data_IF_566587805935
#
_entry.id   IF_566587805935
#
_cell.length_a   1.000
_cell.length_b   1.000
_cell.length_c   1.000
_cell.angle_alpha   90.00
_cell.angle_beta   90.00
_cell.angle_gamma   90.00
#
_symmetry.space_group_name_H-M   'P 1'
#
loop_
_entity.id
_entity.type
_entity.pdbx_description
1 polymer ?
#
# COMPACT_ATOMS: atom_id res chain seq x y z
N UNK A 1 -12.00 -23.50 8.09
CA UNK A 1 -13.06 -23.39 6.86
C UNK A 1 -13.82 -22.35 7.00
N UNK A 2 -14.60 -21.94 8.75
CA UNK A 2 -15.05 -20.79 8.69
C UNK A 2 -14.03 -19.03 8.33
N UNK A 3 -12.87 -19.02 8.96
CA UNK A 3 -12.06 -18.26 8.66
C UNK A 3 -12.07 -17.86 7.19
N UNK A 4 -11.39 -18.69 6.32
CA UNK A 4 -11.53 -18.40 5.05
C UNK A 4 -13.08 -18.02 4.60
N UNK A 5 -14.40 -18.17 4.85
CA UNK A 5 -15.58 -17.74 4.38
C UNK A 5 -15.59 -15.99 4.69
N UNK A 6 -15.09 -16.23 6.04
CA UNK A 6 -15.75 -14.82 6.74
C UNK A 6 -14.50 -13.41 5.72
N UNK A 7 -13.67 -14.23 5.50
CA UNK A 7 -12.61 -13.20 4.45
C UNK A 7 -12.71 -12.97 3.27
N UNK A 8 -13.44 -13.79 2.42
CA UNK A 8 -14.37 -13.24 1.25
C UNK A 8 -15.36 -13.00 1.41
N UNK A 9 -16.26 -13.14 2.39
CA UNK A 9 -17.21 -12.20 2.62
C UNK A 9 -17.41 -10.95 2.77
N UNK A 10 -16.51 -10.31 3.40
CA UNK A 10 -15.97 -8.97 4.40
C UNK A 10 -15.38 -8.69 2.66
N UNK A 11 -14.63 -9.30 2.25
CA UNK A 11 -13.63 -8.66 0.97
C UNK A 11 -14.59 -8.08 0.05
N UNK A 12 -15.97 -9.03 -0.39
CA UNK A 12 -17.06 -8.66 -1.04
C UNK A 12 -17.97 -7.90 -0.71
N UNK A 13 -18.35 -8.09 0.54
CA UNK A 13 -19.17 -6.96 1.20
C UNK A 13 -18.61 -5.41 1.82
N UNK A 14 -17.27 -5.40 2.05
CA UNK A 14 -16.54 -3.80 1.55
C UNK A 14 -16.13 -3.42 0.39
N UNK A 15 -16.38 -4.16 -0.47
CA UNK A 15 -16.56 -3.91 -1.81
C UNK A 15 -18.01 -3.32 -2.44
N UNK A 16 -18.92 -3.87 -1.90
CA UNK A 16 -20.32 -3.69 -2.26
C UNK A 16 -20.85 -2.69 -1.46
N UNK A 17 -20.35 -2.60 -0.57
CA UNK A 17 -20.98 -0.99 -0.08
C UNK A 17 -20.11 -0.10 -0.16
N UNK A 18 -19.02 -0.17 -0.62
CA UNK A 18 -17.69 0.73 -1.01
C UNK A 18 -18.13 1.25 -2.69
N UNK A 19 -19.02 0.69 -3.30
CA UNK A 19 -19.78 1.24 -4.57
C UNK A 19 -20.86 2.25 -4.43
N UNK A 20 -21.34 2.02 -3.40
CA UNK A 20 -22.65 3.42 -2.89
C UNK A 20 -22.49 4.35 -3.26
N UNK A 21 -20.97 5.28 -2.66
CA UNK A 21 -20.91 6.71 -3.22
C UNK A 21 -20.27 6.66 -5.06
N UNK A 22 -20.01 5.92 -5.68
CA UNK A 22 -20.30 5.98 -7.14
C UNK A 22 -21.81 5.84 -7.79
N UNK A 23 -22.18 4.96 -7.45
CA UNK A 23 -23.30 4.28 -8.06
C UNK A 23 -24.71 5.71 -7.67
N UNK A 24 -24.18 6.33 -6.73
CA UNK A 24 -25.41 7.36 -5.89
C UNK A 24 -25.13 8.45 -6.82
N UNK A 25 -23.29 8.85 -6.95
CA UNK A 25 -23.85 10.04 -7.64
C UNK A 25 -23.49 9.59 -9.24
N UNK A 26 -23.49 8.50 -10.02
CA UNK A 26 -23.98 7.90 -11.41
C UNK A 26 -23.07 8.41 -12.39
N UNK A 27 -23.53 9.19 -13.73
CA UNK A 27 -22.71 9.62 -14.80
C UNK A 27 -21.91 8.25 -15.43
N UNK A 28 -20.26 8.49 -15.20
CA UNK A 28 -19.72 7.26 -15.75
C UNK A 28 -19.95 6.21 -14.82
N UNK A 29 -20.44 6.10 -13.83
CA UNK A 29 -20.46 4.97 -12.96
C UNK A 29 -21.93 4.45 -13.10
N UNK A 30 -22.16 3.46 -14.01
CA UNK A 30 -22.97 1.78 -14.00
C UNK A 30 -22.89 1.08 -12.72
N UNK A 31 -23.58 0.74 -12.19
CA UNK A 31 -23.72 -0.19 -11.63
C UNK A 31 -21.95 -1.21 -11.51
N UNK A 32 -21.46 -1.70 -12.50
CA UNK A 32 -20.67 -2.42 -13.00
C UNK A 32 -19.52 -1.55 -12.70
N UNK A 33 -19.36 -0.50 -12.96
CA UNK A 33 -18.34 0.67 -13.10
C UNK A 33 -18.06 0.91 -11.86
N UNK A 34 -19.29 1.19 -11.13
CA UNK A 34 -18.97 1.76 -9.70
C UNK A 34 -18.56 0.16 -8.95
N UNK A 35 -19.24 -0.64 -9.32
CA UNK A 35 -18.41 -1.96 -8.52
C UNK A 35 -16.62 -2.42 -8.67
N UNK A 36 -16.71 -2.21 -9.80
CA UNK A 36 -14.87 -2.30 -10.58
C UNK A 36 -14.07 -1.28 -9.62
N UNK A 37 -14.79 0.31 -10.13
CA UNK A 37 -14.09 1.28 -9.36
C UNK A 37 -14.09 0.99 -7.72
N UNK A 38 -14.84 0.33 -6.98
CA UNK A 38 -14.98 0.00 -5.66
C UNK A 38 -13.72 -0.83 -5.78
N UNK A 39 -13.96 -2.35 -6.23
CA UNK A 39 -13.04 -3.99 -6.02
C UNK A 39 -11.55 -2.90 -6.51
N UNK A 40 -11.20 -2.27 -7.23
CA UNK A 40 -9.98 -1.60 -7.89
C UNK A 40 -9.20 -0.67 -6.65
N UNK A 41 -10.09 -0.31 -6.03
CA UNK A 41 -9.71 0.47 -4.38
C UNK A 41 -9.40 -0.25 -3.36
N UNK A 42 -10.85 -0.69 -2.74
CA UNK A 42 -10.14 -1.75 -1.76
C UNK A 42 -9.19 -3.07 -2.13
N UNK A 43 -8.93 -3.28 -3.28
CA UNK A 43 -8.09 -4.45 -3.36
C UNK A 43 -6.66 -3.64 -4.02
N UNK A 44 -6.44 -2.77 -3.36
CA UNK A 44 -5.18 -1.56 -4.11
C UNK A 44 -4.11 -2.04 -5.16
N UNK A 45 -5.86 -2.08 -6.19
CA UNK A 45 -5.04 -2.17 -7.52
C UNK A 45 -5.17 -1.45 -8.31
N UNK A 46 -5.55 -0.07 -7.81
CA UNK A 46 -5.62 1.15 -8.54
C UNK A 46 -5.87 0.97 -10.10
N UNK A 47 -6.46 0.60 -10.83
CA UNK A 47 -7.29 0.04 -12.06
C UNK A 47 -8.51 1.20 -12.06
N UNK A 48 -8.40 2.03 -12.98
CA UNK A 48 -9.70 3.01 -13.04
C UNK A 48 -10.04 2.81 -14.43
N UNK A 49 -11.69 3.23 -14.31
CA UNK A 49 -12.78 2.76 -15.96
C UNK A 49 -12.71 4.37 -16.48
N UNK A 50 -12.59 5.35 -15.10
CA UNK A 50 -12.80 6.39 -15.73
C UNK A 50 -11.86 7.46 -16.60
N UNK A 51 -12.14 8.27 -17.52
CA UNK A 51 -11.52 8.96 -18.50
C UNK A 51 -11.16 10.34 -18.30
N UNK A 52 -11.88 10.37 -17.40
CA UNK A 52 -11.59 11.96 -16.64
C UNK A 52 -11.48 12.01 -15.52
N UNK A 53 -10.27 11.89 -14.45
CA UNK A 53 -10.67 11.66 -12.93
C UNK A 53 -11.09 13.23 -12.46
N UNK A 54 -10.13 14.19 -13.01
CA UNK A 54 -9.98 15.64 -12.70
C UNK A 54 -11.86 16.20 -12.37
N UNK A 55 -12.39 15.58 -13.34
CA UNK A 55 -14.09 16.21 -13.73
C UNK A 55 -14.79 15.61 -12.39
N UNK A 56 -14.56 14.71 -11.00
CA UNK A 56 -14.91 14.28 -10.17
C UNK A 56 -14.80 15.06 -9.39
N UNK A 57 -15.72 15.62 -8.46
CA UNK A 57 -15.94 16.26 -7.24
C UNK A 57 -15.15 15.43 -6.43
N UNK A 58 -14.36 16.68 -4.92
CA UNK A 58 -13.15 15.78 -4.34
C UNK A 58 -13.31 15.31 -3.39
N UNK A 59 -15.10 15.18 -3.00
CA UNK A 59 -15.54 14.23 -2.22
C UNK A 59 -15.87 12.38 -2.76
N UNK A 60 -15.55 12.49 -4.02
CA UNK A 60 -15.63 11.02 -4.48
C UNK A 60 -14.32 11.16 -4.71
N UNK A 61 -13.42 11.67 -5.33
CA UNK A 61 -11.78 11.69 -5.30
C UNK A 61 -11.08 11.40 -4.00
N UNK A 62 -11.35 11.78 -2.81
CA UNK A 62 -11.24 11.98 -1.57
C UNK A 62 -11.48 10.40 -1.26
N UNK A 63 -12.68 9.63 -1.78
CA UNK A 63 -13.40 8.27 -0.92
C UNK A 63 -12.46 7.19 -2.25
N UNK A 64 -12.03 7.65 -3.25
CA UNK A 64 -11.57 6.74 -4.26
C UNK A 64 -10.10 6.99 -3.42
N UNK A 65 -9.34 7.76 -2.78
CA UNK A 65 -7.94 7.11 -2.33
C UNK A 65 -8.28 6.69 -1.25
N UNK A 66 -9.10 6.87 -0.33
CA UNK A 66 -9.76 6.42 0.87
C UNK A 66 -9.97 4.67 0.97
N UNK A 67 -10.24 4.44 -0.22
CA UNK A 67 -10.63 3.09 0.06
C UNK A 67 -8.95 1.89 -0.33
N UNK A 68 -8.15 2.88 -1.60
CA UNK A 68 -6.78 2.79 -1.22
C UNK A 68 -6.06 2.36 0.16
N UNK A 69 -6.09 3.52 1.18
CA UNK A 69 -5.77 3.42 2.09
C UNK A 69 -6.51 2.02 3.60
N UNK A 70 -7.33 2.43 3.25
CA UNK A 70 -8.73 1.16 4.01
C UNK A 70 -8.57 -0.08 3.32
N UNK A 71 -7.81 -0.18 2.30
CA UNK A 71 -7.86 -1.89 2.19
C UNK A 71 -6.17 -2.40 2.29
N UNK A 72 -5.45 -1.14 1.93
CA UNK A 72 -4.21 -1.20 2.63
C UNK A 72 -3.88 -1.95 3.65
N UNK A 73 -4.65 -1.16 4.88
CA UNK A 73 -4.33 -1.45 6.48
C UNK A 73 -5.07 -2.99 6.31
N UNK A 74 -6.14 -3.25 5.74
CA UNK A 74 -7.02 -4.42 5.44
C UNK A 74 -6.31 -5.81 5.24
N UNK A 75 -5.22 -5.30 4.05
CA UNK A 75 -4.74 -6.72 3.48
C UNK A 75 -3.29 -6.95 4.43
N UNK A 76 -2.86 -5.86 5.26
CA UNK A 76 -1.74 -6.10 6.19
C UNK A 76 -1.82 -6.82 7.25
N UNK A 77 -3.61 -6.65 8.09
CA UNK A 77 -3.88 -6.82 8.95
C UNK A 77 -4.47 -8.28 8.67
N UNK A 78 -5.01 -8.27 7.65
CA UNK A 78 -5.26 -9.98 7.12
C UNK A 78 -4.27 -10.90 7.13
N UNK A 79 -3.11 -10.60 6.80
CA UNK A 79 -1.83 -11.23 6.18
C UNK A 79 -1.24 -11.50 8.05
N UNK A 80 -1.61 -10.54 8.38
CA UNK A 80 -0.95 -10.89 10.11
C UNK A 80 -1.51 -11.64 10.68
N UNK A 81 -3.02 -11.88 10.77
CA UNK A 81 -3.81 -12.71 11.54
C UNK A 81 -3.95 -14.28 10.90
N UNK A 82 -4.55 -13.73 9.64
CA UNK A 82 -4.76 -15.48 9.09
C UNK A 82 -3.73 -16.65 9.17
N UNK A 83 -2.16 -15.74 8.42
CA UNK A 83 -0.73 -16.81 8.07
C UNK A 83 -0.48 -17.33 9.88
N UNK A 84 -0.03 -16.85 10.21
CA UNK A 84 0.34 -17.55 12.08
C UNK A 84 -0.77 -18.57 12.10
N UNK A 85 -2.60 -18.30 12.12
CA UNK A 85 -3.63 -19.22 12.48
C UNK A 85 -3.58 -20.51 11.85
N UNK A 86 -3.29 -20.23 10.17
CA UNK A 86 -2.90 -21.81 9.24
C UNK A 86 -1.56 -22.27 10.06
N UNK A 87 -0.44 -21.71 10.36
CA UNK A 87 0.93 -22.31 11.05
C UNK A 87 0.52 -23.25 12.20
N UNK A 88 -0.40 -22.42 13.12
CA UNK A 88 -1.04 -23.04 14.36
C UNK A 88 -1.56 -24.37 13.95
N UNK A 89 -2.21 -24.85 12.56
CA UNK A 89 -2.91 -25.96 12.03
C UNK A 89 -1.90 -26.71 12.41
N UNK A 90 -0.85 -26.69 11.48
CA UNK A 90 0.27 -27.49 11.54
C UNK A 90 1.07 -27.87 13.14
N UNK A 91 1.33 -26.32 14.06
CA UNK A 91 1.70 -26.86 15.41
C UNK A 91 0.76 -27.15 15.90
N UNK A 92 -0.73 -27.72 15.80
CA UNK A 92 -1.83 -28.00 16.82
C UNK A 92 -1.46 -29.97 17.14
N UNK A 93 -0.95 -30.27 16.00
CA UNK A 93 -0.29 -31.68 15.89
C UNK A 93 1.01 -32.03 17.09
N UNK A 94 1.51 -30.82 16.99
CA UNK A 94 2.61 -31.21 18.84
C UNK A 94 2.00 -30.56 19.39
N UNK A 95 1.10 -29.78 19.53
CA UNK A 95 0.21 -29.43 20.92
C UNK A 95 -0.18 -30.28 22.03
N UNK A 96 -0.19 -31.67 22.15
CA UNK A 96 -0.44 -32.56 22.94
C UNK A 96 0.38 -32.60 24.03
N UNK A 97 1.27 -31.83 23.92
CA UNK A 97 2.97 -32.10 24.68
C UNK A 97 3.19 -31.03 25.35
N UNK A 98 2.37 -29.45 25.03
CA UNK A 98 2.69 -28.30 25.69
C UNK A 98 2.12 -27.91 26.47
N UNK A 99 3.10 -27.38 27.92
CA UNK A 99 2.36 -27.19 29.46
C UNK A 99 1.50 -25.33 29.31
N UNK A 100 0.16 -25.60 30.05
CA UNK A 100 -0.57 -24.48 30.07
C UNK A 100 0.42 -23.02 29.91
N UNK A 101 1.19 -22.64 30.50
CA UNK A 101 2.00 -21.12 30.68
C UNK A 101 2.66 -21.15 29.15
N UNK A 102 2.72 -22.17 28.29
CA UNK A 102 3.35 -21.41 26.40
C UNK A 102 1.90 -21.51 25.84
N UNK A 103 0.69 -21.19 26.40
CA UNK A 103 -0.73 -20.97 25.84
C UNK A 103 -0.67 -19.51 26.01
N UNK A 104 -0.56 -19.20 27.60
CA UNK A 104 -1.07 -17.51 27.65
C UNK A 104 0.24 -17.03 27.34
N UNK A 105 1.36 -16.97 27.06
CA UNK A 105 2.01 -15.99 25.86
C UNK A 105 1.99 -15.50 24.61
N UNK A 106 1.07 -16.22 23.77
CA UNK A 106 0.85 -16.06 22.83
C UNK A 106 -0.60 -15.29 22.63
N UNK A 107 -1.48 -14.85 23.68
CA UNK A 107 -2.43 -14.03 23.27
C UNK A 107 -1.93 -12.65 23.75
N UNK A 108 -0.57 -12.75 24.02
CA UNK A 108 0.03 -11.17 24.63
C UNK A 108 1.08 -10.70 23.73
N UNK A 109 1.70 -11.21 22.88
CA UNK A 109 2.13 -10.92 21.74
C UNK A 109 1.57 -10.45 20.38
N UNK A 110 0.00 -10.83 19.90
CA UNK A 110 -0.89 -10.63 18.30
C UNK A 110 -1.16 -8.77 19.06
N UNK A 111 -1.35 -8.39 19.86
CA UNK A 111 -1.86 -6.88 20.40
C UNK A 111 -0.59 -5.96 20.23
N UNK A 112 0.84 -6.90 20.59
CA UNK A 112 1.82 -5.54 19.88
C UNK A 112 2.38 -5.14 18.44
N UNK A 113 1.98 -6.94 17.36
CA UNK A 113 2.29 -6.80 16.21
C UNK A 113 1.05 -5.59 15.63
N UNK A 114 0.29 -5.24 15.68
CA UNK A 114 -1.28 -5.07 15.84
C UNK A 114 -0.55 -3.42 15.67
N UNK A 115 -0.16 -2.77 17.03
CA UNK A 115 0.02 -1.50 17.15
C UNK A 115 1.79 -1.46 16.21
N UNK A 116 2.67 -1.86 16.22
CA UNK A 116 3.91 -1.61 15.50
C UNK A 116 3.44 -1.70 13.92
N UNK A 117 2.44 -2.20 13.36
CA UNK A 117 1.64 -1.66 11.69
C UNK A 117 0.62 -0.38 11.81
N UNK A 118 0.19 -0.57 12.85
CA UNK A 118 -0.71 1.02 12.62
C UNK A 118 0.30 1.97 13.06
N UNK A 119 0.91 1.72 14.03
CA UNK A 119 2.20 3.16 14.15
C UNK A 119 2.66 3.41 12.96
N UNK A 120 3.32 2.40 11.96
CA UNK A 120 4.54 2.47 10.95
C UNK A 120 3.22 2.95 9.27
N UNK A 121 2.14 2.25 9.38
CA UNK A 121 1.56 2.80 8.39
C UNK A 121 1.06 4.45 8.77
N UNK A 122 0.44 4.69 9.89
CA UNK A 122 -0.21 5.94 9.92
C UNK A 122 1.14 7.03 10.16
N UNK A 123 2.57 6.38 10.44
CA UNK A 123 3.74 7.47 10.38
C UNK A 123 4.04 7.66 9.08
N UNK A 124 4.76 6.64 7.88
CA UNK A 124 4.53 6.60 6.82
C UNK A 124 3.76 7.97 5.83
N UNK A 125 2.19 7.13 6.11
CA UNK A 125 1.53 8.43 5.49
C UNK A 125 1.40 9.96 5.60
N UNK A 126 1.86 10.00 7.35
CA UNK A 126 1.57 11.17 7.74
C UNK A 126 3.02 12.22 7.14
N UNK A 127 3.80 11.18 7.25
CA UNK A 127 5.36 11.97 6.50
C UNK A 127 5.58 12.28 5.39
N UNK A 128 4.84 11.02 4.76
CA UNK A 128 4.73 11.38 3.36
C UNK A 128 3.86 12.55 3.06
N UNK A 129 2.71 13.02 3.35
CA UNK A 129 1.58 13.91 2.97
C UNK A 129 2.67 15.04 3.62
N UNK A 130 3.52 15.04 4.48
CA UNK A 130 4.09 16.20 4.89
C UNK A 130 4.61 17.26 3.49
N UNK A 131 5.71 15.65 3.30
CA UNK A 131 6.93 16.51 2.45
C UNK A 131 6.26 17.37 1.03
N UNK A 132 5.06 16.01 0.58
CA UNK A 132 4.77 16.13 -0.51
C UNK A 132 3.67 17.39 -0.66
N UNK A 133 3.63 18.07 0.35
CA UNK A 133 2.70 19.13 0.88
C UNK A 133 3.82 20.48 0.62
N UNK A 134 5.21 20.32 1.38
CA UNK A 134 5.96 21.01 1.11
C UNK A 134 7.06 21.27 -0.06
N UNK A 135 6.22 19.79 -0.54
CA UNK A 135 7.24 20.39 -2.19
C UNK A 135 6.29 20.67 -3.28
N UNK A 136 5.40 21.14 -2.90
CA UNK A 136 4.54 21.99 -4.07
C UNK A 136 3.08 21.37 -4.19
N UNK A 137 2.48 20.76 -3.51
CA UNK A 137 1.34 19.80 -4.26
C UNK A 137 -0.20 20.27 -3.03
N UNK A 138 -0.81 20.87 -3.23
CA UNK A 138 -2.03 20.75 -2.43
C UNK A 138 -2.20 20.24 -1.61
N UNK A 139 -2.37 20.49 -0.30
CA UNK A 139 -2.92 19.43 0.82
C UNK A 139 -3.76 18.20 0.67
N UNK A 140 -4.85 18.43 -0.16
CA UNK A 140 -6.10 17.78 -0.90
C UNK A 140 -4.71 16.66 -1.54
N UNK A 141 -4.41 16.53 -2.51
CA UNK A 141 -3.82 16.40 -3.50
C UNK A 141 -2.44 15.22 -2.68
N UNK A 142 -1.32 15.70 -1.89
CA UNK A 142 -0.83 15.17 -1.16
C UNK A 142 -1.31 14.00 0.52
N UNK A 143 -2.35 14.06 0.37
CA UNK A 143 -2.98 13.29 1.43
C UNK A 143 -3.20 11.86 0.49
N UNK A 144 -4.42 12.61 -0.43
CA UNK A 144 -4.60 11.48 -1.25
C UNK A 144 -3.57 10.67 -2.08
N UNK A 145 -2.41 11.24 -2.44
CA UNK A 145 -1.05 10.46 -2.79
C UNK A 145 -0.93 9.49 -2.10
N UNK A 146 -0.48 10.14 -0.87
CA UNK A 146 -0.20 9.79 0.30
C UNK A 146 -1.05 8.27 0.69
N UNK A 147 -2.16 7.94 0.64
CA UNK A 147 -2.61 7.13 0.66
C UNK A 147 -3.18 6.07 -0.32
N UNK A 148 -2.39 6.54 -1.26
CA UNK A 148 -2.20 5.69 -2.55
C UNK A 148 -0.50 4.85 -2.78
N UNK A 149 0.30 5.81 -2.28
CA UNK A 149 1.47 5.21 -2.05
C UNK A 149 2.04 4.15 -0.82
N UNK A 150 1.24 4.57 0.47
CA UNK A 150 1.92 3.57 1.08
C UNK A 150 0.94 2.52 1.62
N UNK A 151 -0.31 2.57 0.63
CA UNK A 151 -1.15 1.43 0.62
C UNK A 151 -0.53 0.60 -0.78
N UNK A 152 -0.11 0.87 -1.34
CA UNK A 152 0.69 0.46 -2.78
C UNK A 152 -0.40 0.62 -4.12
N UNK A 153 -1.44 1.22 -3.73
CA UNK A 153 -2.37 1.19 -5.03
C UNK A 153 -2.27 2.03 -5.76
N UNK A 154 -1.70 3.15 -5.69
CA UNK A 154 -1.64 3.58 -7.53
C UNK A 154 -2.63 4.94 -7.79
N UNK A 155 -3.81 4.60 -6.41
CA UNK A 155 -4.75 6.08 -7.57
C UNK A 155 -3.95 7.51 -6.94
N UNK A 156 -4.42 8.15 -8.20
CA UNK A 156 -4.67 10.02 -8.10
C UNK A 156 -5.50 10.18 -8.16
N UNK A 157 -5.38 11.62 -7.55
CA UNK A 157 -6.26 12.97 -8.45
C UNK A 157 -6.13 13.73 -9.41
N UNK A 158 -5.32 13.11 -10.68
CA UNK A 158 -4.57 13.97 -11.72
C UNK A 158 -4.65 12.51 -12.72
N UNK A 159 -5.41 12.96 -13.95
CA UNK A 159 -5.12 11.52 -14.92
C UNK A 159 -4.06 11.53 -15.37
N UNK A 160 -2.66 12.60 -15.32
CA UNK A 160 -1.38 11.99 -15.34
C UNK A 160 -0.80 11.63 -14.25
N UNK A 161 -1.30 10.95 -13.40
CA UNK A 161 -1.26 10.86 -11.93
C UNK A 161 0.32 11.86 -11.30
N UNK A 162 1.51 11.52 -10.70
CA UNK A 162 2.51 11.97 -10.46
C UNK A 162 2.94 12.90 -11.39
N UNK A 163 2.70 12.04 -13.02
CA UNK A 163 3.49 12.98 -13.55
C UNK A 163 2.85 14.57 -14.01
N UNK A 164 1.35 14.98 -13.44
CA UNK A 164 1.02 16.45 -13.63
C UNK A 164 1.91 17.10 -12.93
N UNK A 165 2.54 17.22 -12.12
CA UNK A 165 3.61 17.69 -11.45
C UNK A 165 5.09 18.15 -11.71
N UNK A 166 5.34 16.90 -12.92
CA UNK A 166 6.80 17.22 -13.53
C UNK A 166 7.48 17.71 -12.41
N UNK A 167 7.75 17.22 -11.46
CA UNK A 167 8.85 17.43 -10.51
C UNK A 167 9.66 16.56 -9.85
N UNK A 168 10.83 16.43 -10.10
CA UNK A 168 11.83 15.69 -9.45
C UNK A 168 12.02 15.23 -7.89
N UNK A 169 11.70 16.42 -7.28
CA UNK A 169 11.57 15.95 -6.17
C UNK A 169 10.20 15.59 -5.46
N UNK A 170 8.91 15.73 -6.10
CA UNK A 170 7.72 14.38 -5.69
C UNK A 170 7.82 13.38 -6.17
N UNK A 171 8.76 12.69 -7.42
CA UNK A 171 8.53 11.52 -7.88
C UNK A 171 9.72 11.68 -6.75
N UNK A 172 10.90 11.60 -6.54
CA UNK A 172 11.75 10.99 -5.59
C UNK A 172 10.90 10.66 -4.34
N UNK A 173 10.30 11.72 -3.85
CA UNK A 173 9.94 11.59 -2.36
C UNK A 173 8.68 10.12 -2.58
N UNK A 174 8.01 10.13 -3.52
CA UNK A 174 7.36 8.79 -4.15
C UNK A 174 7.74 7.58 -3.85
N UNK A 175 8.99 7.69 -4.83
CA UNK A 175 9.82 6.51 -4.93
C UNK A 175 10.34 5.86 -3.62
N UNK A 176 10.52 6.90 -3.29
CA UNK A 176 11.14 6.46 -1.39
C UNK A 176 9.93 6.18 -0.76
N UNK A 177 8.93 6.18 -0.65
CA UNK A 177 7.81 5.79 -0.12
C UNK A 177 7.08 4.73 -0.38
N UNK A 178 7.18 4.51 -1.89
CA UNK A 178 7.10 2.99 -2.71
C UNK A 178 7.97 2.11 -2.14
N UNK A 179 9.15 2.23 -2.19
CA UNK A 179 10.23 1.43 -1.60
C UNK A 179 9.87 1.13 0.25
N UNK A 180 9.75 1.93 0.85
CA UNK A 180 9.64 2.26 2.32
C UNK A 180 8.14 0.66 2.39
N UNK A 181 7.25 1.28 1.39
CA UNK A 181 5.98 0.59 1.89
C UNK A 181 5.77 -1.08 1.31
N UNK A 182 6.75 -0.68 0.41
CA UNK A 182 7.32 -2.57 0.55
C UNK A 182 7.73 -3.40 0.86
N UNK A 183 8.20 -2.88 1.96
CA UNK A 183 9.17 -3.59 3.00
C UNK A 183 8.15 -3.82 4.18
N UNK A 184 8.84 -4.98 4.92
CA UNK A 184 7.79 -5.59 6.12
C UNK A 184 7.86 -4.59 6.78
N UNK A 185 6.79 -3.84 7.65
CA UNK A 185 6.77 -3.44 8.37
C UNK A 185 7.19 -3.05 10.17
N UNK A 186 7.25 -4.76 10.31
CA UNK A 186 8.14 -5.11 11.57
C UNK A 186 10.06 -4.63 11.43
N UNK A 187 10.43 -4.78 10.19
CA UNK A 187 11.78 -3.96 9.72
C UNK A 187 11.44 -2.46 10.01
N UNK A 188 10.47 -1.75 9.36
CA UNK A 188 10.46 -0.56 9.32
C UNK A 188 10.48 0.06 11.02
N UNK A 189 9.79 -0.63 11.53
CA UNK A 189 9.62 0.02 13.36
C UNK A 189 11.08 -0.25 14.04
N UNK A 190 12.14 -1.19 13.58
CA UNK A 190 13.07 -1.29 14.31
C UNK A 190 13.99 -0.03 13.94
N UNK A 191 13.49 0.43 12.22
CA UNK A 191 14.34 1.43 12.24
C UNK A 191 14.25 2.59 12.24
N UNK A 192 12.74 2.83 12.55
CA UNK A 192 12.61 4.06 12.82
C UNK A 192 12.52 4.43 14.97
N UNK A 193 12.34 3.11 15.23
CA UNK A 193 12.79 3.03 16.70
C UNK A 193 14.27 2.97 17.46
N UNK A 194 15.45 3.11 16.13
CA UNK A 194 16.78 3.19 16.55
C UNK A 194 17.19 2.01 17.08
N UNK A 195 16.26 0.73 17.22
CA UNK A 195 16.99 -0.37 17.98
C UNK A 195 18.33 -0.99 17.29
N UNK A 196 19.49 -1.08 17.69
CA UNK A 196 20.47 -1.97 16.98
C UNK A 196 20.54 -2.96 16.72
N UNK A 197 19.50 -3.46 16.02
CA UNK A 197 19.33 -4.72 15.39
C UNK A 197 19.84 -4.87 13.83
N UNK A 198 20.69 -5.59 13.24
CA UNK A 198 21.22 -5.61 11.76
C UNK A 198 20.05 -5.64 11.03
N UNK A 199 19.31 -4.99 10.87
CA UNK A 199 18.12 -5.46 9.56
C UNK A 199 18.55 -5.37 8.36
N UNK A 200 19.56 -4.88 8.24
CA UNK A 200 20.39 -4.87 6.86
C UNK A 200 20.84 -6.12 6.46
N UNK A 201 21.21 -7.38 7.44
CA UNK A 201 21.45 -8.34 7.42
C UNK A 201 20.68 -9.41 7.31
N UNK A 202 19.10 -9.05 6.92
CA UNK A 202 18.21 -9.52 6.38
C UNK A 202 18.33 -9.95 4.95
N UNK A 203 18.43 -11.54 4.39
CA UNK A 203 18.33 -11.98 3.34
C UNK A 203 17.37 -11.36 2.33
N UNK A 204 16.00 -11.19 3.12
CA UNK A 204 14.51 -10.89 2.60
C UNK A 204 14.72 -9.17 2.14
N UNK A 205 15.43 -8.39 2.81
CA UNK A 205 15.72 -6.69 2.44
C UNK A 205 16.95 -6.82 1.91
N UNK A 206 17.87 -7.55 1.48
CA UNK A 206 18.63 -7.45 1.00
C UNK A 206 18.38 -7.62 -0.37
N UNK A 207 17.46 -9.03 -0.74
CA UNK A 207 16.49 -9.77 -2.20
C UNK A 207 15.83 -8.42 -2.88
N UNK A 208 15.48 -7.87 -1.64
CA UNK A 208 14.12 -6.60 -2.43
C UNK A 208 14.72 -5.62 -2.74
N UNK A 209 15.42 -4.86 -1.80
CA UNK A 209 16.62 -3.68 -2.70
C UNK A 209 17.71 -3.89 -3.24
N UNK A 210 18.35 -4.94 -3.45
CA UNK A 210 19.06 -5.60 -4.89
C UNK A 210 18.08 -5.48 -5.77
N UNK A 211 16.99 -6.12 -6.06
CA UNK A 211 15.94 -6.46 -7.11
C UNK A 211 15.28 -5.36 -7.71
N UNK A 212 14.90 -4.36 -7.25
CA UNK A 212 14.81 -3.37 -6.90
C UNK A 212 15.53 -2.26 -7.65
N UNK A 213 16.86 -2.59 -7.02
CA UNK A 213 18.15 -1.44 -7.93
C UNK A 213 18.65 -2.74 -9.28
N UNK A 214 18.21 -3.66 -9.34
CA UNK A 214 18.93 -4.06 -10.99
C UNK A 214 17.11 -3.55 -11.75
N UNK A 215 16.02 -3.82 -11.22
CA UNK A 215 15.35 -4.05 -12.10
C UNK A 215 15.26 -2.05 -12.77
N UNK A 216 15.44 -1.07 -12.08
CA UNK A 216 15.46 0.15 -12.24
C UNK A 216 17.29 0.33 -13.00
N UNK A 217 17.95 -0.23 -13.08
CA UNK A 217 19.14 -0.72 -14.06
C UNK A 217 18.39 -0.93 -14.97
N UNK A 218 18.00 -2.27 -14.82
CA UNK A 218 17.76 -2.76 -16.58
C UNK A 218 16.75 -2.21 -17.25
N UNK A 219 15.71 -1.61 -16.56
CA UNK A 219 14.73 -0.36 -17.28
C UNK A 219 15.42 0.80 -17.68
N UNK A 220 16.36 1.47 -17.47
CA UNK A 220 17.22 2.52 -17.09
C UNK A 220 17.88 2.21 -18.74
N UNK A 221 18.92 0.92 -19.03
CA UNK A 221 19.70 0.56 -19.89
C UNK A 221 18.24 0.20 -21.20
N UNK A 222 17.38 -0.27 -20.98
CA UNK A 222 16.65 -0.56 -22.08
C UNK A 222 15.79 1.01 -22.73
N UNK A 223 15.64 1.87 -21.68
CA UNK A 223 14.67 2.88 -22.35
C UNK A 223 15.86 4.25 -22.62
N UNK A 224 16.93 4.00 -22.74
CA UNK A 224 18.17 4.77 -23.12
C UNK A 224 18.79 4.83 -24.11
N UNK A 225 18.92 5.94 -25.48
CA UNK A 225 18.71 5.96 -26.39
C UNK A 225 17.75 5.53 -27.47
N UNK A 226 16.46 4.84 -26.61
CA UNK A 226 15.50 4.68 -27.52
C UNK A 226 14.05 5.45 -27.48
N UNK A 227 14.24 5.70 -25.82
CA UNK A 227 12.84 6.58 -25.82
C UNK A 227 13.33 7.80 -24.84
N UNK A 228 14.43 7.78 -24.78
CA UNK A 228 15.04 9.10 -23.55
C UNK A 228 16.66 9.70 -24.25
N UNK A 229 16.64 10.57 -24.73
CA UNK A 229 18.13 10.97 -25.36
C UNK A 229 19.14 10.81 -24.01
N UNK A 230 18.91 11.61 -23.03
CA UNK A 230 19.73 11.22 -21.72
C UNK A 230 19.24 10.47 -20.80
N UNK A 231 20.74 10.18 -20.58
CA UNK A 231 20.60 9.03 -19.21
C UNK A 231 20.20 9.41 -17.99
N UNK A 232 20.17 10.70 -17.49
CA UNK A 232 19.23 11.27 -16.43
C UNK A 232 18.15 10.67 -15.87
N UNK A 233 17.41 11.23 -17.53
CA UNK A 233 15.95 11.17 -17.97
C UNK A 233 15.49 9.83 -18.22
N UNK A 234 16.56 9.32 -18.59
CA UNK A 234 15.98 7.66 -18.77
C UNK A 234 15.70 6.81 -17.11
N UNK A 235 16.97 7.24 -16.24
CA UNK A 235 16.89 6.85 -14.74
C UNK A 235 15.63 7.59 -13.90
N UNK A 236 15.46 9.00 -14.34
CA UNK A 236 14.43 9.52 -13.27
C UNK A 236 12.75 8.79 -13.86
N UNK A 237 12.39 8.09 -14.95
CA UNK A 237 11.63 7.52 -15.41
C UNK A 237 11.52 6.02 -15.61
N UNK A 238 12.38 5.78 -14.98
CA UNK A 238 12.49 3.76 -14.69
C UNK A 238 12.53 3.95 -13.59
N UNK A 239 12.91 4.69 -12.71
CA UNK A 239 12.68 4.20 -10.88
C UNK A 239 11.24 4.55 -10.34
#
# INVERSE_FOLDING_TARGET
KEGYVIVVASWILVCFFGMLPYALWGGEFSMINAWFESVAGFTTTGSTILKDVEALPSGLLFWRSSTHWLGGIGIILFALVIVPAIGKVRMSLSRLEMSPLAKSNFHYKSNKTLQVVILVYLGLTVAETILLYVSGMSLFDAVTHAFGTVATGGFSTKNASVGYYNSVAIEVIITVFMFLSGMHFGVLYVIFTFKRKKWYKSSIVQFYFFSMVIGIIVVTLNTWGHNYDSFSEALRFAA
#
